data_IF_162756649683
#
_entry.id   IF_162756649683
#
_cell.length_a   1.000
_cell.length_b   1.000
_cell.length_c   1.000
_cell.angle_alpha   90.00
_cell.angle_beta   90.00
_cell.angle_gamma   90.00
#
_symmetry.space_group_name_H-M   'P 1'
#
loop_
_entity.id
_entity.type
_entity.pdbx_description
1 polymer ?
#
# COMPACT_ATOMS: atom_id res chain seq x y z
N UNK A 1 0.04 -2.74 1.42
CA UNK A 1 0.05 -2.30 0.19
C UNK A 1 0.73 -0.92 0.90
N UNK A 2 2.13 -0.66 0.96
CA UNK A 2 2.53 0.64 2.07
C UNK A 2 2.99 1.63 1.46
N UNK A 3 1.93 2.98 1.53
CA UNK A 3 2.17 4.28 1.60
C UNK A 3 3.76 4.70 1.05
N UNK A 4 3.25 4.73 -0.13
CA UNK A 4 5.01 5.48 -0.77
C UNK A 4 3.91 6.72 -1.89
N UNK A 5 3.45 7.68 -1.04
CA UNK A 5 3.48 9.18 -1.97
C UNK A 5 4.20 9.84 -1.70
N UNK A 6 4.64 11.02 -2.60
CA UNK A 6 5.61 12.09 -2.13
C UNK A 6 5.28 12.83 -0.79
N UNK A 7 5.63 12.69 0.11
CA UNK A 7 5.65 13.78 1.33
C UNK A 7 3.91 13.70 1.76
N UNK A 8 3.50 12.48 1.65
CA UNK A 8 2.37 12.63 2.50
C UNK A 8 2.28 13.43 3.86
N UNK A 9 2.14 14.02 4.62
CA UNK A 9 2.38 14.87 5.91
C UNK A 9 2.12 13.69 6.77
N UNK A 10 0.97 12.69 6.45
CA UNK A 10 0.36 11.56 7.01
C UNK A 10 1.32 10.71 7.83
N UNK A 11 2.47 10.52 7.09
CA UNK A 11 3.11 9.51 7.12
C UNK A 11 4.60 10.28 7.69
N UNK A 12 5.02 11.05 7.53
CA UNK A 12 5.92 12.14 8.75
C UNK A 12 5.84 12.28 9.96
N UNK A 13 4.71 12.32 10.63
CA UNK A 13 4.58 12.09 11.61
C UNK A 13 4.36 10.92 12.28
N UNK A 14 3.96 9.89 11.13
CA UNK A 14 3.48 8.63 11.81
C UNK A 14 4.21 7.74 12.84
N UNK A 15 3.93 7.51 13.94
CA UNK A 15 5.11 6.84 14.88
C UNK A 15 5.75 5.35 14.02
N UNK A 16 7.47 5.18 14.12
CA UNK A 16 7.58 4.33 13.58
C UNK A 16 7.32 2.89 13.95
N UNK A 17 6.96 1.80 13.23
CA UNK A 17 6.78 0.42 13.48
C UNK A 17 7.31 -0.29 13.57
N UNK A 18 8.72 0.22 12.43
CA UNK A 18 10.21 -0.82 13.11
C UNK A 18 10.66 -0.12 14.01
N UNK A 19 11.00 0.19 14.90
CA UNK A 19 11.36 0.71 16.21
C UNK A 19 10.87 0.52 17.24
N UNK A 20 9.34 -0.25 16.81
CA UNK A 20 8.40 -0.67 17.98
C UNK A 20 8.98 -1.85 18.95
N UNK A 21 9.11 -2.14 19.96
CA UNK A 21 9.61 -3.62 21.22
C UNK A 21 8.45 -4.55 20.29
N UNK A 22 8.95 -5.77 20.31
CA UNK A 22 8.17 -6.69 19.90
C UNK A 22 6.50 -7.29 20.20
N UNK A 23 6.38 -6.77 21.42
CA UNK A 23 5.10 -7.15 21.90
C UNK A 23 4.00 -5.99 20.82
N UNK A 24 4.76 -5.08 21.22
CA UNK A 24 3.81 -3.73 20.18
C UNK A 24 4.10 -3.97 19.08
N UNK A 25 5.18 -4.37 18.29
CA UNK A 25 5.03 -4.88 16.85
C UNK A 25 3.90 -6.15 16.43
N UNK A 26 3.92 -6.87 17.28
CA UNK A 26 3.08 -8.04 17.43
C UNK A 26 1.76 -7.67 17.32
N UNK A 27 1.25 -7.72 17.80
CA UNK A 27 0.36 -6.29 18.49
C UNK A 27 -0.49 -6.23 17.23
N UNK A 28 0.25 -4.82 16.70
CA UNK A 28 0.25 -3.91 15.75
C UNK A 28 0.03 -4.89 14.03
N UNK A 29 0.92 -6.05 14.33
CA UNK A 29 0.36 -6.83 13.04
C UNK A 29 -0.76 -7.72 13.32
N UNK A 30 -0.99 -8.17 14.35
CA UNK A 30 -2.65 -8.78 14.60
C UNK A 30 -3.57 -7.85 14.07
N UNK A 31 -3.34 -6.19 14.54
CA UNK A 31 -5.03 -5.47 14.38
C UNK A 31 -4.89 -5.08 13.07
N UNK A 32 -3.44 -4.99 12.32
CA UNK A 32 -3.54 -4.94 10.48
C UNK A 32 -4.23 -5.98 9.88
N UNK A 33 -3.91 -7.26 10.49
CA UNK A 33 -4.29 -8.08 9.50
C UNK A 33 -3.51 -8.84 8.90
N UNK A 34 -3.41 -9.51 7.52
CA UNK A 34 -2.79 -10.29 6.64
C UNK A 34 -1.70 -11.36 7.09
N UNK A 35 -1.00 -11.57 8.40
CA UNK A 35 -0.49 -12.35 8.88
C UNK A 35 -1.79 -13.67 9.16
N UNK A 36 -1.54 -14.83 8.88
CA UNK A 36 -2.11 -16.11 9.37
C UNK A 36 -2.31 -16.07 11.11
N UNK A 37 -3.13 -16.08 12.20
CA UNK A 37 -2.92 -16.48 13.13
C UNK A 37 -2.02 -17.78 14.06
N UNK A 38 -2.07 -18.59 12.72
CA UNK A 38 -1.31 -19.87 12.85
C UNK A 38 0.35 -19.30 13.02
N UNK A 39 0.81 -18.20 12.41
CA UNK A 39 2.11 -17.85 12.25
C UNK A 39 2.03 -16.91 13.78
N UNK A 40 1.52 -16.00 14.34
CA UNK A 40 1.32 -15.45 15.06
C UNK A 40 1.97 -16.30 16.14
N UNK A 41 1.03 -17.20 16.46
CA UNK A 41 1.12 -18.32 17.45
C UNK A 41 2.44 -19.27 17.38
N UNK A 42 3.46 -19.48 16.30
CA UNK A 42 5.07 -19.68 16.41
C UNK A 42 5.94 -19.27 16.61
N UNK A 43 6.32 -19.01 17.74
CA UNK A 43 7.74 -18.17 17.99
C UNK A 43 8.85 -18.06 17.28
N UNK A 44 8.72 -19.37 16.46
CA UNK A 44 9.76 -19.92 16.04
C UNK A 44 10.31 -19.71 14.44
N UNK A 45 8.73 -19.48 14.32
CA UNK A 45 8.27 -18.59 12.68
C UNK A 45 8.64 -17.26 12.77
N UNK A 46 8.07 -16.52 14.07
CA UNK A 46 8.36 -15.28 14.39
C UNK A 46 9.65 -14.90 14.51
N UNK A 47 10.42 -15.15 14.99
CA UNK A 47 11.72 -15.09 14.85
C UNK A 47 12.80 -15.15 13.67
N UNK A 48 11.81 -15.62 12.71
CA UNK A 48 12.74 -15.63 11.26
C UNK A 48 11.68 -14.73 10.81
N UNK A 49 11.02 -14.25 10.34
CA UNK A 49 10.28 -13.28 9.62
C UNK A 49 10.26 -12.08 10.15
N UNK A 50 10.29 -11.61 11.61
CA UNK A 50 10.18 -10.24 12.29
C UNK A 50 11.45 -9.52 11.83
N UNK A 51 12.96 -9.91 11.58
CA UNK A 51 13.98 -9.28 10.52
C UNK A 51 13.25 -8.35 9.98
N UNK A 52 12.86 -9.23 8.80
CA UNK A 52 12.54 -8.73 7.68
C UNK A 52 11.58 -7.73 7.03
N UNK A 53 10.19 -8.43 8.36
CA UNK A 53 8.93 -7.15 8.07
C UNK A 53 9.14 -5.66 9.05
N UNK A 54 10.60 -5.90 9.39
CA UNK A 54 10.93 -4.42 10.69
C UNK A 54 12.04 -3.85 9.24
N UNK A 55 12.34 -4.49 8.69
CA UNK A 55 13.49 -3.73 7.56
C UNK A 55 12.96 -3.49 6.47
N UNK A 56 11.96 -4.34 5.69
CA UNK A 56 10.50 -3.57 5.36
C UNK A 56 10.36 -2.56 5.48
N UNK A 57 9.81 -2.18 7.03
CA UNK A 57 9.43 -1.43 7.33
C UNK A 57 10.39 -0.14 7.33
N UNK A 58 11.04 -0.71 8.02
CA UNK A 58 12.33 0.76 8.02
C UNK A 58 12.37 1.18 6.33
N UNK A 59 12.45 0.48 5.65
CA UNK A 59 13.03 1.24 4.42
C UNK A 59 11.55 2.33 3.78
N UNK A 60 10.41 1.71 4.24
CA UNK A 60 9.27 2.86 3.97
C UNK A 60 8.77 3.78 4.81
N UNK A 61 9.61 3.58 5.73
CA UNK A 61 9.13 4.89 7.04
C UNK A 61 10.59 5.65 6.79
N UNK A 62 11.69 5.52 6.00
CA UNK A 62 12.92 6.45 6.26
C UNK A 62 13.20 6.63 4.70
N UNK A 63 12.30 6.14 3.73
CA UNK A 63 12.27 6.66 2.30
C UNK A 63 12.45 8.01 2.20
N UNK A 64 12.77 9.17 1.94
CA UNK A 64 12.62 10.66 1.48
C UNK A 64 12.67 10.56 -0.16
N UNK A 65 12.05 11.35 -0.54
CA UNK A 65 11.87 11.86 -1.76
C UNK A 65 11.23 13.41 -1.87
N UNK A 66 12.17 14.58 -2.79
CA UNK A 66 11.61 15.78 -2.85
C UNK A 66 10.52 15.24 -3.61
N UNK A 67 8.93 16.54 -3.55
CA UNK A 67 8.33 16.76 -4.30
C UNK A 67 8.80 17.26 -6.00
N UNK A 68 8.61 16.44 -6.58
CA UNK A 68 9.15 17.25 -8.04
C UNK A 68 8.23 18.47 -8.20
N UNK A 69 8.97 19.28 -9.58
CA UNK A 69 8.55 20.75 -9.79
C UNK A 69 7.43 20.17 -10.80
N UNK A 70 7.10 18.97 -11.19
CA UNK A 70 6.21 18.68 -12.67
C UNK A 70 6.37 17.44 -11.86
N UNK A 71 4.88 16.83 -12.84
CA UNK A 71 4.70 15.15 -12.92
C UNK A 71 5.70 14.60 -13.41
N UNK A 72 5.95 13.18 -12.31
CA UNK A 72 7.57 12.72 -13.29
C UNK A 72 6.86 11.43 -14.60
N UNK A 73 5.77 11.11 -14.43
CA UNK A 73 4.49 10.28 -15.08
C UNK A 73 3.79 10.82 -16.30
N UNK A 74 4.08 9.97 -17.42
CA UNK A 74 2.46 11.05 -18.38
C UNK A 74 1.71 9.93 -18.16
N UNK A 75 1.43 8.31 -17.58
CA UNK A 75 0.54 7.54 -17.87
C UNK A 75 -0.17 7.48 -16.93
N UNK A 76 -1.57 7.08 -17.35
CA UNK A 76 -2.66 6.77 -16.44
C UNK A 76 -2.34 6.62 -14.75
N UNK A 77 -2.76 7.19 -13.80
CA UNK A 77 -1.94 6.07 -12.68
C UNK A 77 -3.90 5.75 -11.81
N UNK A 78 -4.47 5.22 -10.92
CA UNK A 78 -4.96 4.00 -10.68
C UNK A 78 -4.51 3.37 -9.08
N UNK A 79 -5.04 4.43 -7.93
CA UNK A 79 -5.18 3.74 -6.85
C UNK A 79 -6.55 2.94 -6.14
N UNK A 80 -5.91 2.11 -5.58
CA UNK A 80 -7.03 0.84 -5.01
C UNK A 80 -6.43 1.02 -3.52
N UNK A 81 -7.95 1.32 -2.62
CA UNK A 81 -7.72 1.36 -1.07
C UNK A 81 -9.17 0.80 -0.72
N UNK A 82 -8.77 0.34 0.51
CA UNK A 82 -10.17 -0.64 1.42
C UNK A 82 -10.95 0.76 2.21
N UNK A 83 -12.26 0.83 1.84
CA UNK A 83 -13.30 1.33 2.46
C UNK A 83 -12.99 1.56 4.19
N UNK A 84 -12.37 0.44 4.57
CA UNK A 84 -12.15 0.05 6.24
C UNK A 84 -10.61 -0.13 6.47
N UNK A 85 -9.52 0.25 5.66
CA UNK A 85 -8.27 0.85 6.23
C UNK A 85 -7.68 2.21 6.57
N UNK A 86 -7.07 2.11 7.39
CA UNK A 86 -6.46 3.71 7.95
C UNK A 86 -6.43 4.54 6.80
N UNK A 87 -6.93 5.55 6.76
CA UNK A 87 -7.04 6.55 5.71
C UNK A 87 -5.15 7.12 5.16
N UNK A 88 -5.54 6.83 4.26
CA UNK A 88 -4.55 7.30 3.15
C UNK A 88 -4.58 8.64 2.60
N UNK A 89 -3.48 9.07 2.95
CA UNK A 89 -3.35 10.14 1.28
C UNK A 89 -3.31 9.50 -0.11
N UNK A 90 -4.32 9.32 -0.45
CA UNK A 90 -4.85 8.79 -1.66
C UNK A 90 -4.31 9.85 -3.30
N UNK A 91 -5.18 10.85 -2.46
CA UNK A 91 -4.71 12.01 -3.38
C UNK A 91 -3.69 12.73 -4.16
N UNK A 92 -2.94 12.37 -3.51
CA UNK A 92 -1.20 12.80 -3.40
C UNK A 92 -0.64 12.22 -4.53
N UNK A 93 -1.36 10.98 -4.94
CA UNK A 93 -0.93 10.43 -6.29
C UNK A 93 -0.99 11.28 -7.47
N UNK A 94 -2.14 12.20 -7.76
CA UNK A 94 -2.85 12.45 -8.69
C UNK A 94 -1.54 13.89 -9.22
N UNK A 95 -0.48 13.98 -8.63
CA UNK A 95 0.65 15.19 -8.56
C UNK A 95 2.20 14.11 -9.26
N UNK A 96 1.85 12.82 -9.65
CA UNK A 96 2.62 11.76 -9.31
C UNK A 96 2.68 11.91 -11.61
N UNK A 97 1.84 12.08 -11.33
CA UNK A 97 1.34 11.84 -13.39
C UNK A 97 0.45 13.24 -13.69
N UNK A 98 0.42 13.24 -15.22
CA UNK A 98 0.06 14.27 -16.06
C UNK A 98 -1.08 13.30 -16.66
N UNK A 99 -0.84 12.18 -16.57
CA UNK A 99 -2.04 11.00 -17.12
C UNK A 99 -3.26 11.06 -16.58
N UNK A 100 -4.50 10.63 -16.83
CA UNK A 100 -5.67 10.64 -15.88
C UNK A 100 -5.38 9.54 -14.18
N UNK A 101 -6.01 10.42 -13.73
CA UNK A 101 -6.10 9.72 -12.08
C UNK A 101 -7.33 9.32 -11.43
N UNK A 102 -7.27 8.11 -11.35
CA UNK A 102 -8.09 7.45 -10.43
C UNK A 102 -8.13 6.81 -8.85
N UNK A 103 -9.07 7.30 -8.10
CA UNK A 103 -9.38 6.17 -6.28
C UNK A 103 -10.49 5.26 -7.17
N UNK A 104 -9.96 4.09 -6.82
CA UNK A 104 -11.55 3.08 -6.47
C UNK A 104 -11.44 2.30 -5.20
N UNK A 105 -12.17 2.82 -4.30
CA UNK A 105 -12.59 2.00 -2.95
C UNK A 105 -13.12 0.94 -3.12
N UNK A 106 -12.98 0.14 -2.08
CA UNK A 106 -13.05 -1.63 -2.38
C UNK A 106 -13.18 -1.66 -1.07
N UNK A 107 -14.62 -2.57 -0.64
CA UNK A 107 -15.16 -3.10 0.91
C UNK A 107 -13.71 -3.98 0.97
N UNK A 108 -13.39 -3.34 2.45
CA UNK A 108 -12.14 -4.58 3.24
C UNK A 108 -11.42 -3.72 3.78
N UNK A 109 -10.62 -4.19 4.75
CA UNK A 109 -9.33 -3.60 5.81
C UNK A 109 -8.38 -3.44 4.93
N UNK A 110 -6.78 -3.24 5.15
CA UNK A 110 -5.50 -3.44 4.84
C UNK A 110 -5.53 -4.36 4.12
N UNK A 111 -6.30 -5.46 4.12
CA UNK A 111 -5.56 -6.92 3.07
C UNK A 111 -7.13 -6.73 2.27
N UNK A 112 -7.78 -6.02 1.77
CA UNK A 112 -8.81 -5.71 1.02
C UNK A 112 -8.58 -6.65 -0.41
N UNK A 113 -7.67 -6.57 -0.99
CA UNK A 113 -7.18 -6.93 -2.28
C UNK A 113 -6.67 -8.69 -2.28
N UNK A 114 -6.59 -9.74 -0.93
CA UNK A 114 -6.54 -10.88 -0.46
C UNK A 114 -8.29 -11.42 -0.51
N UNK A 115 -9.38 -10.56 -0.64
CA UNK A 115 -10.54 -11.12 -1.12
C UNK A 115 -11.04 -11.24 -2.26
N UNK A 116 -11.38 -12.65 -2.31
CA UNK A 116 -11.23 -13.01 -3.98
C UNK A 116 -12.31 -12.66 -4.76
N UNK A 117 -13.30 -11.29 -4.05
CA UNK A 117 -13.93 -10.72 -5.20
C UNK A 117 -13.56 -9.49 -5.32
N UNK A 118 -12.43 -8.74 -4.15
CA UNK A 118 -11.66 -8.17 -4.80
C UNK A 118 -10.34 -8.01 -5.64
N UNK A 119 -10.09 -8.87 -5.57
CA UNK A 119 -8.98 -9.75 -6.83
C UNK A 119 -9.66 -9.61 -7.76
N UNK A 120 -10.84 -10.36 -8.09
CA UNK A 120 -11.26 -10.19 -9.86
C UNK A 120 -11.98 -9.06 -10.07
N UNK A 121 -12.14 -7.87 -9.09
CA UNK A 121 -12.60 -6.86 -10.02
C UNK A 121 -11.34 -6.03 -10.10
N UNK A 122 -10.35 -6.16 -9.22
CA UNK A 122 -8.87 -5.47 -9.75
C UNK A 122 -8.43 -6.03 -10.98
N UNK A 123 -8.30 -7.37 -11.28
CA UNK A 123 -7.86 -7.86 -12.24
C UNK A 123 -8.49 -7.49 -14.03
N UNK A 124 -10.01 -7.53 -13.61
CA UNK A 124 -10.78 -6.82 -14.57
C UNK A 124 -10.47 -5.69 -15.06
N UNK A 125 -10.11 -4.96 -14.04
CA UNK A 125 -9.80 -3.46 -14.07
C UNK A 125 -9.20 -3.44 -14.80
N UNK A 126 -7.76 -4.08 -14.62
CA UNK A 126 -6.17 -4.08 -15.38
C UNK A 126 -6.42 -4.16 -16.53
N UNK A 127 -7.23 -5.83 -16.27
CA UNK A 127 -7.20 -6.14 -18.04
C UNK A 127 -7.69 -4.92 -19.13
N UNK A 128 -8.90 -4.35 -18.50
CA UNK A 128 -9.89 -3.66 -19.09
C UNK A 128 -9.00 -2.00 -19.95
N UNK A 129 -7.81 -1.39 -18.32
CA UNK A 129 -7.02 -0.38 -19.22
C UNK A 129 -6.09 -1.00 -19.85
N UNK A 130 -5.39 -1.91 -20.02
CA UNK A 130 -4.45 -2.08 -21.13
C UNK A 130 -4.93 -2.72 -22.37
N UNK A 131 -6.12 -3.09 -21.89
CA UNK A 131 -7.03 -3.30 -23.33
C UNK A 131 -7.26 -1.92 -24.31
N UNK A 132 -7.55 -0.84 -23.33
CA UNK A 132 -8.28 0.38 -24.04
C UNK A 132 -6.87 1.04 -23.97
N UNK A 133 -5.82 0.82 -23.62
CA UNK A 133 -4.46 1.77 -24.22
C UNK A 133 -3.50 1.05 -25.21
N UNK A 134 -3.96 -0.02 -25.47
CA UNK A 134 -3.46 -0.62 -27.11
C UNK A 134 -4.40 -0.29 -27.93
N UNK A 135 -5.43 0.33 -28.34
CA UNK A 135 -5.74 0.51 -29.05
C UNK A 135 -5.60 2.16 -29.78
N UNK A 136 -4.98 2.72 -28.93
CA UNK A 136 -4.11 4.23 -28.99
C UNK A 136 -2.93 3.96 -29.88
N UNK A 137 -2.24 3.16 -29.81
CA UNK A 137 -0.93 3.00 -30.49
C UNK A 137 -1.10 2.54 -31.53
N UNK A 138 -2.34 1.91 -32.32
CA UNK A 138 -2.69 1.27 -34.07
C UNK A 138 -3.46 2.79 -34.88
#
# INVERSE_FOLDING_TARGET
>A
MLLLVFQSETRITAPKRSEMSDEDFLSWLTSVGGTPAELLRNPDVLKLFLPSLRADLHVVENFRSDRPGAPFLSCPVTCFDGKQDVPHDLQAWKDVTSGDFTVKMLDGSHFYLKEPQNEKIILDYITKQLETTGMDYL
#
